data_IF_630672058040
#
_entry.id   IF_630672058040
#
_cell.length_a   1.000
_cell.length_b   1.000
_cell.length_c   1.000
_cell.angle_alpha   90.00
_cell.angle_beta   90.00
_cell.angle_gamma   90.00
#
_symmetry.space_group_name_H-M   'P 1'
#
loop_
_entity.id
_entity.type
_entity.pdbx_description
1 polymer ?
#
# COMPACT_ATOMS: atom_id res chain seq x y z
N UNK A 1 -17.43 -43.54 -15.66
CA UNK A 1 -16.74 -42.87 -15.35
C UNK A 1 -16.60 -41.22 -16.26
N UNK A 2 -17.15 -40.64 -15.21
CA UNK A 2 -17.49 -38.82 -15.70
C UNK A 2 -16.66 -37.86 -14.35
N UNK A 3 -15.59 -38.52 -13.89
CA UNK A 3 -14.65 -37.76 -13.01
C UNK A 3 -14.13 -36.56 -13.55
N UNK A 4 -13.35 -36.65 -14.69
CA UNK A 4 -12.75 -35.96 -14.68
C UNK A 4 -13.19 -34.08 -14.78
N UNK A 5 -14.15 -34.43 -15.26
CA UNK A 5 -14.83 -32.66 -15.59
C UNK A 5 -15.19 -32.43 -13.83
N UNK A 6 -16.04 -32.99 -13.16
CA UNK A 6 -16.07 -32.30 -11.73
C UNK A 6 -14.69 -31.90 -11.02
N UNK A 7 -13.73 -32.35 -11.27
CA UNK A 7 -12.55 -32.14 -10.78
C UNK A 7 -12.11 -30.26 -10.96
N UNK A 8 -12.15 -30.41 -12.64
CA UNK A 8 -11.64 -29.16 -13.16
C UNK A 8 -12.39 -27.86 -12.61
N UNK A 9 -13.94 -28.82 -12.92
CA UNK A 9 -14.44 -27.81 -12.04
C UNK A 9 -14.50 -27.28 -10.80
N UNK A 10 -14.50 -28.06 -10.27
CA UNK A 10 -14.27 -27.29 -8.23
C UNK A 10 -12.74 -26.96 -8.34
N UNK A 11 -11.67 -26.97 -9.17
CA UNK A 11 -10.71 -26.04 -9.18
C UNK A 11 -10.90 -25.07 -9.53
N UNK A 12 -11.47 -25.01 -10.64
CA UNK A 12 -11.84 -23.25 -11.00
C UNK A 12 -12.59 -22.32 -10.07
N UNK A 13 -13.57 -23.78 -9.16
CA UNK A 13 -14.48 -21.84 -8.25
C UNK A 13 -13.05 -21.87 -7.30
N UNK A 14 -12.21 -22.88 -6.51
CA UNK A 14 -11.62 -22.28 -5.42
C UNK A 14 -10.47 -21.78 -5.74
N UNK A 15 -9.96 -21.61 -7.27
CA UNK A 15 -8.94 -20.37 -7.61
C UNK A 15 -9.71 -18.84 -7.56
N UNK A 16 -10.97 -19.06 -7.57
CA UNK A 16 -12.04 -17.89 -8.11
C UNK A 16 -12.27 -17.20 -6.72
N UNK A 17 -11.83 -18.21 -5.23
CA UNK A 17 -12.45 -17.76 -4.29
C UNK A 17 -11.02 -16.61 -3.77
N UNK A 18 -9.88 -17.33 -4.09
CA UNK A 18 -8.79 -16.92 -3.49
C UNK A 18 -8.55 -15.45 -4.39
N UNK A 19 -8.85 -15.01 -5.07
CA UNK A 19 -8.76 -13.61 -5.55
C UNK A 19 -9.45 -12.28 -5.11
N UNK A 20 -10.14 -12.61 -3.39
CA UNK A 20 -10.92 -11.89 -2.88
C UNK A 20 -10.38 -11.35 -1.85
N UNK A 21 -9.07 -10.79 -1.75
CA UNK A 21 -7.63 -10.07 -0.70
C UNK A 21 -8.09 -8.94 -0.62
N UNK A 22 -8.73 -7.70 -1.64
CA UNK A 22 -8.69 -6.79 -1.27
C UNK A 22 -9.77 -6.32 -0.87
N UNK A 23 -9.72 -5.69 0.05
CA UNK A 23 -10.75 -5.30 1.23
C UNK A 23 -10.51 -4.01 1.13
N UNK A 24 -11.61 -3.09 0.34
CA UNK A 24 -11.18 -1.76 0.44
C UNK A 24 -12.13 -0.85 2.27
N UNK A 25 -11.26 -0.93 3.31
CA UNK A 25 -11.35 -0.22 4.47
C UNK A 25 -11.42 1.24 4.28
N UNK A 26 -11.99 1.76 5.32
CA UNK A 26 -12.16 3.23 5.57
C UNK A 26 -11.04 3.64 5.96
N UNK A 27 -11.15 4.54 6.03
CA UNK A 27 -9.67 5.42 6.55
C UNK A 27 -9.17 5.55 7.55
N UNK A 28 -10.40 5.78 8.83
CA UNK A 28 -10.19 5.42 9.72
C UNK A 28 -10.16 4.20 10.63
N UNK A 29 -10.36 3.19 9.97
CA UNK A 29 -9.81 1.82 10.11
C UNK A 29 -8.47 1.09 10.13
N UNK A 30 -7.56 2.23 9.28
CA UNK A 30 -6.56 2.20 9.28
C UNK A 30 -5.34 2.48 9.78
N UNK A 31 -6.04 3.29 11.06
CA UNK A 31 -5.28 3.29 12.52
C UNK A 31 -4.48 2.37 13.22
N UNK A 32 -4.88 1.12 12.62
CA UNK A 32 -5.20 -0.22 13.58
C UNK A 32 -3.38 -0.98 13.12
N UNK A 33 -3.54 -0.19 11.79
CA UNK A 33 -2.12 -0.85 10.63
C UNK A 33 -1.28 0.36 10.61
N UNK A 34 -1.27 1.50 11.55
CA UNK A 34 0.16 2.66 11.06
C UNK A 34 0.17 2.35 12.37
N UNK A 35 0.96 1.57 13.17
CA UNK A 35 1.57 2.46 14.38
C UNK A 35 2.42 3.42 14.43
N UNK A 36 2.16 4.25 15.61
CA UNK A 36 3.26 5.41 15.60
C UNK A 36 4.52 5.21 15.55
N UNK A 37 5.03 3.82 16.14
CA UNK A 37 6.97 3.30 15.12
C UNK A 37 7.26 3.29 14.62
N UNK A 38 6.45 2.95 13.47
CA UNK A 38 5.89 3.27 11.65
C UNK A 38 6.27 4.34 11.00
N UNK A 39 5.76 5.64 11.33
CA UNK A 39 6.54 7.00 11.29
C UNK A 39 7.99 7.43 11.22
N UNK A 40 8.49 7.21 9.57
CA UNK A 40 9.97 7.89 9.00
C UNK A 40 10.61 8.90 9.58
N UNK A 41 9.32 10.32 9.95
CA UNK A 41 10.06 11.21 10.38
C UNK A 41 9.48 11.72 11.74
N UNK A 42 9.37 11.96 13.02
CA UNK A 42 8.97 12.39 14.08
C UNK A 42 8.41 13.79 13.92
N UNK A 43 9.30 14.82 13.48
CA UNK A 43 8.53 16.06 12.67
C UNK A 43 8.55 16.32 10.99
N UNK A 44 7.33 15.95 10.84
CA UNK A 44 6.90 16.33 9.15
C UNK A 44 7.32 17.85 9.34
N UNK A 45 6.98 18.91 9.99
CA UNK A 45 6.39 19.81 9.64
C UNK A 45 8.57 20.46 9.33
N UNK A 46 9.48 20.01 10.28
CA UNK A 46 10.88 20.67 10.38
C UNK A 46 11.48 19.54 8.76
N UNK A 47 10.97 18.50 8.30
CA UNK A 47 11.10 17.74 7.59
C UNK A 47 10.45 18.11 6.17
N UNK A 48 9.31 19.00 5.75
CA UNK A 48 9.25 19.49 4.69
C UNK A 48 9.44 21.06 4.22
N UNK A 49 10.34 21.70 5.57
CA UNK A 49 10.91 22.66 5.40
C UNK A 49 12.45 22.14 5.01
N UNK A 50 13.15 21.20 5.12
CA UNK A 50 14.25 20.75 4.54
C UNK A 50 14.47 20.34 3.34
N UNK A 51 13.53 19.26 3.25
CA UNK A 51 12.98 19.08 1.74
C UNK A 51 12.83 20.39 0.44
N UNK A 52 12.13 21.22 0.81
CA UNK A 52 11.69 22.44 0.23
C UNK A 52 13.50 22.99 -0.69
N UNK A 53 13.91 23.56 1.24
CA UNK A 53 15.77 23.60 0.61
C UNK A 53 16.34 22.69 -0.41
N UNK A 54 16.26 21.30 -0.04
CA UNK A 54 16.97 20.25 -0.89
C UNK A 54 16.47 20.21 -2.49
N UNK A 55 15.16 20.46 -2.55
CA UNK A 55 14.95 20.74 -4.22
C UNK A 55 15.37 21.64 -4.93
N UNK A 56 14.78 22.90 -4.56
CA UNK A 56 15.45 24.26 -5.00
C UNK A 56 17.10 23.83 -4.81
N UNK A 57 17.79 23.57 -4.51
CA UNK A 57 19.19 23.34 -4.58
C UNK A 57 19.87 22.50 -5.75
N UNK A 58 19.06 21.21 -5.44
CA UNK A 58 19.23 19.94 -6.37
C UNK A 58 18.42 19.90 -7.68
N UNK A 59 17.66 20.77 -7.73
CA UNK A 59 16.82 21.13 -8.91
C UNK A 59 15.99 19.65 -9.40
N UNK A 60 16.01 18.81 -8.23
CA UNK A 60 15.12 17.48 -8.10
C UNK A 60 13.96 17.42 -7.44
N UNK A 61 12.93 16.60 -7.81
CA UNK A 61 12.15 16.95 -7.02
C UNK A 61 11.71 15.23 -7.11
N UNK A 62 11.04 14.96 -5.46
CA UNK A 62 10.69 13.44 -5.57
C UNK A 62 11.65 11.59 -5.16
N UNK A 63 12.83 12.41 -4.82
CA UNK A 63 13.87 11.43 -4.23
C UNK A 63 13.67 11.31 -2.88
N UNK A 64 12.57 11.88 -2.18
CA UNK A 64 13.03 11.46 -0.14
C UNK A 64 11.97 10.40 -0.03
N UNK A 65 11.54 9.84 -0.90
CA UNK A 65 10.40 8.44 -0.57
C UNK A 65 9.37 8.47 -0.24
N UNK A 66 8.37 10.00 0.03
CA UNK A 66 7.06 9.90 0.86
C UNK A 66 6.30 10.01 -0.63
N UNK A 67 6.71 9.49 -2.28
CA UNK A 67 5.56 8.41 -2.79
C UNK A 67 6.11 7.01 -2.49
N UNK A 68 5.26 6.61 -1.22
CA UNK A 68 4.91 4.92 -1.39
C UNK A 68 4.07 4.88 -2.16
N UNK A 69 4.48 4.39 -3.59
CA UNK A 69 3.51 3.91 -4.88
C UNK A 69 3.49 2.86 -4.66
N UNK A 70 2.41 2.14 -3.95
CA UNK A 70 1.45 0.98 -3.14
C UNK A 70 0.88 1.33 -2.51
N UNK A 71 -0.47 1.25 -2.95
CA UNK A 71 -1.88 1.84 -2.45
C UNK A 71 -1.88 3.20 -1.88
N UNK A 72 -1.29 4.17 -1.97
CA UNK A 72 -1.68 5.27 -1.37
C UNK A 72 -2.21 6.18 -0.11
N UNK A 73 -2.15 5.04 1.28
CA UNK A 73 -2.32 5.85 1.98
C UNK A 73 -1.26 6.34 2.79
N UNK A 74 -1.74 8.04 2.22
CA UNK A 74 -1.35 8.95 3.11
C UNK A 74 -2.43 9.50 4.11
#
# INVERSE_FOLDING_TARGET
MKLPKYFVLLFIICSAFMLNACAVVQPWERERLSDPNMMFDEDPMNKGAELHYLFIREGTEGGDGSQSGGCGCG
#
